data_IF_483582435803
#
_entry.id   IF_483582435803
#
_cell.length_a   1.000
_cell.length_b   1.000
_cell.length_c   1.000
_cell.angle_alpha   90.00
_cell.angle_beta   90.00
_cell.angle_gamma   90.00
#
_symmetry.space_group_name_H-M   'P 1'
#
loop_
_entity.id
_entity.type
_entity.pdbx_description
1 polymer ?
#
# COMPACT_ATOMS: atom_id res chain seq x y z
N UNK A 1 -10.51 -19.11 61.14
CA UNK A 1 -9.31 -19.57 61.71
C UNK A 1 -8.21 -20.60 60.27
N UNK A 2 -7.46 -20.06 59.89
CA UNK A 2 -6.48 -21.04 59.49
C UNK A 2 -7.14 -21.16 57.95
N UNK A 3 -6.16 -20.88 56.86
CA UNK A 3 -4.55 -20.52 56.37
C UNK A 3 -4.23 -20.46 55.00
N UNK A 4 -3.77 -19.57 54.56
CA UNK A 4 -2.73 -19.84 53.09
C UNK A 4 -2.83 -20.31 52.04
N UNK A 5 -3.04 -19.23 51.09
CA UNK A 5 -1.80 -19.11 49.96
C UNK A 5 -1.38 -17.65 49.17
N UNK A 6 -0.67 -16.94 49.74
CA UNK A 6 1.00 -16.57 49.85
C UNK A 6 1.40 -17.62 48.28
N UNK A 7 1.93 -16.66 47.35
CA UNK A 7 2.54 -16.74 46.58
C UNK A 7 2.69 -16.81 44.91
N UNK A 8 2.77 -15.35 44.38
CA UNK A 8 3.19 -15.19 42.76
C UNK A 8 3.60 -13.81 42.56
N UNK A 9 4.38 -13.09 43.60
CA UNK A 9 5.42 -12.04 42.83
C UNK A 9 6.23 -12.56 41.42
N UNK A 10 5.97 -12.16 40.09
CA UNK A 10 6.64 -12.56 39.52
C UNK A 10 7.01 -10.75 38.14
N UNK A 11 7.71 -10.62 37.97
CA UNK A 11 8.52 -9.27 37.57
C UNK A 11 8.33 -9.17 36.27
N UNK A 12 7.64 -8.21 35.86
CA UNK A 12 7.70 -7.66 34.57
C UNK A 12 8.63 -6.11 34.20
N UNK A 13 9.76 -5.93 34.37
CA UNK A 13 10.65 -5.37 33.99
C UNK A 13 11.70 -5.68 33.47
N UNK A 14 11.97 -5.08 31.85
CA UNK A 14 13.34 -5.34 30.74
C UNK A 14 12.41 -5.05 29.77
N UNK A 15 11.83 -4.46 28.97
CA UNK A 15 12.38 -4.51 27.27
C UNK A 15 13.22 -3.36 27.04
N UNK A 16 14.26 -3.50 26.76
CA UNK A 16 15.24 -2.32 27.03
C UNK A 16 15.04 -2.01 25.66
N UNK A 17 15.29 -1.03 25.36
CA UNK A 17 15.35 0.08 24.20
C UNK A 17 16.81 -0.59 23.57
N UNK A 18 16.92 -0.25 22.41
CA UNK A 18 18.62 -0.37 21.40
C UNK A 18 18.01 -0.44 20.08
N UNK A 19 18.08 0.99 19.57
CA UNK A 19 18.08 1.75 18.75
C UNK A 19 19.95 1.88 18.65
N UNK A 20 20.28 1.41 17.24
CA UNK A 20 21.56 2.07 16.95
C UNK A 20 21.43 1.49 15.16
N UNK A 21 21.64 2.34 14.51
CA UNK A 21 21.83 2.32 13.22
C UNK A 21 23.15 2.01 12.59
N UNK A 22 23.59 1.01 11.69
CA UNK A 22 24.74 0.99 10.96
C UNK A 22 24.20 0.93 9.27
N UNK A 23 24.26 1.76 8.61
CA UNK A 23 24.40 2.32 7.64
C UNK A 23 26.50 3.02 7.70
N UNK A 24 26.71 2.69 6.54
CA UNK A 24 27.51 3.89 6.07
C UNK A 24 28.53 2.43 4.89
N UNK A 25 28.03 2.98 3.62
CA UNK A 25 28.48 3.35 2.71
C UNK A 25 29.94 3.09 2.34
N UNK A 26 30.47 1.99 1.17
CA UNK A 26 31.65 2.12 0.69
C UNK A 26 31.85 2.35 -1.02
N UNK A 27 31.17 3.67 -1.05
CA UNK A 27 31.10 3.65 -2.82
C UNK A 27 32.99 3.76 -3.01
N UNK A 28 33.53 3.26 -3.44
CA UNK A 28 35.12 3.61 -3.73
C UNK A 28 35.44 2.50 -4.90
N UNK A 29 36.01 2.34 -6.12
CA UNK A 29 37.34 1.89 -6.83
C UNK A 29 37.62 0.93 -8.02
N UNK A 30 37.12 1.52 -9.07
CA UNK A 30 37.70 0.96 -10.15
C UNK A 30 39.43 1.37 -10.15
N UNK A 31 40.23 0.49 -10.29
CA UNK A 31 40.52 0.41 -11.91
C UNK A 31 41.29 -1.32 -12.08
N UNK A 32 41.00 -1.34 -13.48
CA UNK A 32 41.69 -1.72 -14.06
C UNK A 32 41.83 -1.88 -15.20
N UNK A 33 42.09 -1.83 -16.92
CA UNK A 33 42.79 -2.05 -17.58
C UNK A 33 43.15 -3.32 -18.02
N UNK A 34 42.32 -3.97 -19.73
CA UNK A 34 43.23 -4.41 -20.18
C UNK A 34 42.31 -4.39 -21.64
N UNK A 35 43.48 -3.66 -22.38
CA UNK A 35 43.65 -3.56 -24.17
C UNK A 35 43.26 -4.89 -24.33
N UNK A 36 42.50 -4.69 -25.95
CA UNK A 36 42.88 -6.02 -26.57
C UNK A 36 41.97 -5.29 -28.16
N UNK A 37 43.50 -4.84 -29.21
CA UNK A 37 43.77 -4.35 -30.41
C UNK A 37 43.30 -5.63 -31.06
N UNK A 38 42.79 -5.33 -32.47
CA UNK A 38 42.67 -6.19 -33.66
C UNK A 38 42.45 -4.97 -34.71
N UNK A 39 43.66 -4.70 -35.12
CA UNK A 39 43.35 -4.14 -36.68
C UNK A 39 42.85 -4.49 -38.17
N UNK A 40 42.48 -3.74 -38.74
CA UNK A 40 42.54 -3.93 -40.15
C UNK A 40 42.06 -4.88 -41.19
N UNK A 41 41.20 -4.99 -41.98
CA UNK A 41 40.56 -3.88 -42.94
C UNK A 41 39.75 -4.62 -44.34
N UNK A 42 38.89 -4.41 -44.81
CA UNK A 42 39.00 -4.62 -46.22
C UNK A 42 37.31 -3.90 -46.52
N UNK A 43 37.75 -2.76 -47.44
CA UNK A 43 36.71 -2.25 -48.50
C UNK A 43 35.63 -1.51 -48.49
N UNK A 44 35.57 -0.20 -49.48
CA UNK A 44 34.66 0.73 -49.43
C UNK A 44 33.30 0.10 -50.27
N UNK A 45 32.39 1.14 -50.24
CA UNK A 45 31.09 1.97 -50.62
C UNK A 45 29.93 1.30 -51.69
N UNK A 46 28.66 1.19 -50.95
CA UNK A 46 27.53 1.36 -51.58
C UNK A 46 26.38 2.70 -50.49
N UNK A 47 25.93 3.59 -50.83
CA UNK A 47 25.19 4.09 -50.36
C UNK A 47 24.08 3.81 -50.85
N UNK A 48 23.21 3.06 -49.94
CA UNK A 48 21.96 3.41 -49.70
C UNK A 48 21.36 3.60 -48.26
N UNK A 49 20.58 4.95 -48.20
CA UNK A 49 19.90 5.22 -47.13
C UNK A 49 18.78 5.10 -47.57
N UNK A 50 18.25 4.42 -45.77
CA UNK A 50 17.23 3.99 -45.67
C UNK A 50 17.40 3.28 -43.61
N UNK A 51 17.08 4.21 -42.93
CA UNK A 51 16.79 3.00 -41.49
C UNK A 51 17.62 3.30 -40.36
N UNK A 52 17.88 4.56 -39.74
CA UNK A 52 18.11 5.00 -38.59
C UNK A 52 17.41 5.87 -38.19
N UNK A 53 16.03 5.61 -37.42
CA UNK A 53 15.45 6.41 -36.67
C UNK A 53 14.00 5.40 -36.14
N UNK A 54 14.42 4.23 -35.59
CA UNK A 54 12.77 3.92 -34.68
C UNK A 54 13.19 2.99 -33.91
N UNK A 55 14.39 2.81 -33.44
CA UNK A 55 14.82 2.37 -31.99
C UNK A 55 15.13 3.26 -30.58
N UNK A 56 15.49 4.17 -31.17
CA UNK A 56 15.86 5.05 -29.77
C UNK A 56 14.64 5.74 -28.98
N UNK A 57 13.43 5.85 -29.66
CA UNK A 57 11.85 6.82 -29.56
C UNK A 57 11.31 5.17 -28.48
N UNK A 58 11.56 4.59 -29.03
CA UNK A 58 10.54 3.31 -28.22
C UNK A 58 11.11 3.06 -26.77
N UNK A 59 12.35 3.43 -26.59
CA UNK A 59 13.00 3.14 -24.94
C UNK A 59 12.84 3.85 -24.08
N UNK A 60 12.65 5.29 -25.06
CA UNK A 60 12.42 6.82 -24.55
C UNK A 60 10.69 6.87 -24.05
N UNK A 61 9.98 6.42 -25.29
CA UNK A 61 8.51 6.28 -24.43
C UNK A 61 7.85 5.62 -24.05
N UNK A 62 9.01 4.15 -23.20
CA UNK A 62 8.80 3.52 -22.36
C UNK A 62 9.34 4.13 -20.57
N UNK A 63 10.49 4.94 -20.92
CA UNK A 63 10.99 5.36 -19.97
C UNK A 63 10.35 6.49 -19.72
N UNK A 64 9.51 7.01 -20.37
CA UNK A 64 8.67 8.35 -20.12
C UNK A 64 7.30 7.63 -19.54
N UNK A 65 6.68 6.68 -19.39
CA UNK A 65 5.61 6.00 -18.85
C UNK A 65 6.11 5.58 -17.40
N UNK A 66 7.26 4.99 -17.03
CA UNK A 66 7.81 4.36 -16.21
C UNK A 66 7.81 5.86 -15.28
N UNK A 67 8.76 7.22 -15.74
CA UNK A 67 8.69 8.09 -14.33
C UNK A 67 7.49 8.70 -14.25
N UNK A 68 6.22 8.64 -15.35
CA UNK A 68 4.96 9.38 -14.68
C UNK A 68 4.33 7.80 -13.56
N UNK A 69 4.70 6.87 -13.63
CA UNK A 69 4.52 5.51 -12.97
C UNK A 69 4.68 5.70 -11.83
N UNK A 70 6.23 5.77 -11.27
CA UNK A 70 6.70 6.40 -10.28
C UNK A 70 6.03 7.72 -9.28
N UNK A 71 5.82 8.72 -10.46
CA UNK A 71 5.83 9.85 -10.12
C UNK A 71 4.38 9.98 -9.08
N UNK A 72 3.19 9.41 -10.31
CA UNK A 72 2.06 8.70 -9.65
C UNK A 72 1.92 7.94 -8.46
N UNK A 73 2.55 6.39 -8.10
CA UNK A 73 2.67 6.41 -7.41
C UNK A 73 3.14 7.34 -6.06
N UNK A 74 3.63 7.18 -6.28
CA UNK A 74 4.21 8.79 -5.19
C UNK A 74 3.49 9.75 -4.66
N UNK A 75 2.75 9.98 -5.34
CA UNK A 75 1.79 11.65 -5.38
C UNK A 75 0.53 10.76 -4.74
N UNK A 76 0.01 9.48 -5.20
CA UNK A 76 -0.92 8.90 -4.36
C UNK A 76 -0.12 8.37 -2.97
N UNK A 77 0.96 7.62 -2.54
CA UNK A 77 1.13 7.60 -1.27
C UNK A 77 1.41 8.51 0.00
N UNK A 78 2.14 9.45 -1.14
CA UNK A 78 1.59 11.33 -0.07
C UNK A 78 0.52 11.24 0.15
N UNK A 79 -0.41 11.23 -0.65
CA UNK A 79 -1.79 11.92 -0.16
C UNK A 79 -2.45 11.07 0.98
N UNK A 80 -2.22 9.72 0.48
CA UNK A 80 -2.46 9.01 1.40
C UNK A 80 -1.72 7.94 2.32
N UNK A 81 -0.96 8.55 2.69
CA UNK A 81 0.07 7.98 3.70
C UNK A 81 -0.14 7.01 5.16
N UNK A 82 -1.27 7.92 5.74
CA UNK A 82 -2.02 7.91 7.25
C UNK A 82 -3.40 6.86 7.17
N UNK A 83 -3.76 6.59 6.16
CA UNK A 83 -5.09 6.12 5.58
C UNK A 83 -4.99 4.70 6.10
N UNK A 84 -4.05 3.69 6.36
CA UNK A 84 -3.89 2.65 6.20
C UNK A 84 -3.70 2.35 8.10
N UNK A 85 -3.50 3.35 8.79
CA UNK A 85 -3.29 3.33 10.27
C UNK A 85 -4.75 3.67 10.47
N UNK A 86 -4.89 4.79 9.79
CA UNK A 86 -6.46 5.10 10.65
C UNK A 86 -7.31 4.37 9.99
N UNK A 87 -7.54 3.62 9.60
CA UNK A 87 -8.21 2.18 9.10
C UNK A 87 -7.81 1.10 10.12
N UNK A 88 -6.45 0.56 10.33
CA UNK A 88 -6.52 -0.32 11.51
C UNK A 88 -7.22 0.34 12.88
N UNK A 89 -6.71 1.05 13.00
CA UNK A 89 -7.15 1.98 14.14
C UNK A 89 -8.61 1.66 14.35
N UNK A 90 -9.83 2.33 14.28
CA UNK A 90 -10.94 2.41 13.74
C UNK A 90 -11.09 0.70 13.59
N UNK A 91 -11.16 0.23 12.71
CA UNK A 91 -10.87 -1.66 12.74
C UNK A 91 -11.17 -2.14 13.94
N UNK A 92 -9.95 -1.93 15.05
CA UNK A 92 -9.96 -2.05 16.67
C UNK A 92 -10.99 -1.43 17.17
N UNK A 93 -11.36 -0.23 16.99
CA UNK A 93 -12.38 0.39 17.59
C UNK A 93 -13.59 -0.48 17.61
N UNK A 94 -13.92 -0.09 15.93
CA UNK A 94 -15.64 -1.41 15.78
C UNK A 94 -15.21 -2.58 16.13
N UNK A 95 -14.21 -3.18 16.34
CA UNK A 95 -13.90 -4.87 17.33
C UNK A 95 -14.31 -4.79 18.63
N UNK A 96 -13.37 -4.12 18.82
CA UNK A 96 -13.32 -3.73 20.61
C UNK A 96 -15.07 -3.66 21.06
N UNK A 97 -15.50 -2.35 20.64
CA UNK A 97 -17.19 -2.26 20.50
C UNK A 97 -17.86 -3.44 20.85
N UNK A 98 -18.14 -4.35 19.68
CA UNK A 98 -18.92 -5.68 19.41
C UNK A 98 -18.27 -6.66 20.15
N UNK A 99 -17.37 -6.50 20.62
CA UNK A 99 -16.80 -7.24 21.74
C UNK A 99 -17.03 -7.20 23.40
N UNK A 100 -17.22 -6.02 23.27
CA UNK A 100 -17.86 -5.20 24.81
C UNK A 100 -19.37 -5.25 24.67
N UNK A 101 -19.86 -5.03 23.44
CA UNK A 101 -21.49 -5.40 23.27
C UNK A 101 -21.89 -3.45 24.24
N UNK A 102 -21.20 -2.79 23.21
CA UNK A 102 -20.91 -0.98 24.10
C UNK A 102 -21.86 -0.36 22.28
N UNK A 103 -22.74 -0.49 22.30
CA UNK A 103 -23.30 -0.02 21.23
C UNK A 103 -23.43 2.09 20.67
N UNK A 104 -22.63 2.79 22.00
CA UNK A 104 -22.38 4.09 21.83
C UNK A 104 -20.93 3.91 21.36
N UNK A 105 -19.87 3.01 21.83
CA UNK A 105 -18.68 2.87 21.11
C UNK A 105 -18.97 2.40 19.53
N UNK A 106 -19.63 1.78 19.43
CA UNK A 106 -20.07 0.70 18.13
C UNK A 106 -20.60 2.20 16.98
N UNK A 107 -21.39 2.84 17.57
CA UNK A 107 -21.61 4.01 16.74
C UNK A 107 -20.63 4.99 16.70
N UNK A 108 -19.91 5.27 17.22
CA UNK A 108 -18.63 6.20 17.71
C UNK A 108 -17.89 5.99 15.70
N UNK A 109 -17.49 4.37 16.41
CA UNK A 109 -16.23 3.53 15.82
C UNK A 109 -16.71 3.56 14.16
N UNK A 110 -18.28 3.26 13.76
CA UNK A 110 -19.02 3.37 12.61
C UNK A 110 -19.06 4.41 11.97
N UNK A 111 -19.53 5.69 12.64
CA UNK A 111 -19.37 7.05 12.05
C UNK A 111 -17.81 7.30 11.53
N UNK A 112 -17.14 7.03 12.47
CA UNK A 112 -15.78 7.53 12.43
C UNK A 112 -15.09 6.92 11.20
N UNK A 113 -15.17 5.40 10.75
CA UNK A 113 -14.95 4.57 9.64
C UNK A 113 -15.43 5.17 8.42
N UNK A 114 -16.94 5.66 8.83
CA UNK A 114 -17.62 6.18 7.02
C UNK A 114 -17.17 7.59 7.27
N UNK A 115 -16.63 8.58 8.00
CA UNK A 115 -15.56 10.00 7.66
C UNK A 115 -14.22 9.70 6.97
N UNK A 116 -13.74 8.75 7.34
CA UNK A 116 -12.52 8.40 7.05
C UNK A 116 -12.36 7.72 5.68
N UNK A 117 -13.37 6.50 5.35
CA UNK A 117 -13.32 6.15 4.13
C UNK A 117 -13.93 7.55 2.99
N UNK A 118 -14.89 7.93 3.14
CA UNK A 118 -15.33 9.54 2.25
C UNK A 118 -13.82 10.27 2.13
N UNK A 119 -13.18 10.89 3.24
CA UNK A 119 -11.76 11.42 3.30
C UNK A 119 -11.39 11.04 1.99
N UNK A 120 -10.88 9.25 2.44
CA UNK A 120 -10.15 8.92 1.30
C UNK A 120 -10.57 8.95 0.14
N UNK A 121 -11.84 8.99 -0.28
CA UNK A 121 -12.22 9.06 -1.69
C UNK A 121 -11.92 10.83 -2.08
N UNK A 122 -12.45 11.67 -1.43
CA UNK A 122 -11.57 13.25 -1.12
C UNK A 122 -10.12 13.08 -1.54
N UNK A 123 -8.97 12.76 -1.33
CA UNK A 123 -7.71 12.63 -1.06
C UNK A 123 -7.44 11.91 -2.64
N UNK A 124 -7.62 10.65 -2.56
CA UNK A 124 -7.39 9.90 -4.06
C UNK A 124 -8.00 11.13 -5.30
N UNK A 125 -8.94 11.59 -5.19
CA UNK A 125 -9.31 11.92 -6.66
C UNK A 125 -8.87 13.10 -6.90
N UNK A 126 -8.24 14.15 -5.85
CA UNK A 126 -7.55 15.05 -5.84
C UNK A 126 -6.35 15.00 -6.58
N UNK A 127 -5.88 13.84 -6.25
CA UNK A 127 -4.25 13.30 -6.95
C UNK A 127 -4.45 13.39 -8.70
N UNK A 128 -3.55 14.43 -9.04
CA UNK A 128 -3.86 14.19 -10.64
C UNK A 128 -2.86 13.28 -11.60
N UNK A 129 -3.26 12.17 -11.98
CA UNK A 129 -2.63 11.13 -12.61
C UNK A 129 -1.90 11.55 -13.81
N UNK A 130 -0.87 11.21 -14.62
CA UNK A 130 -0.72 11.06 -15.80
C UNK A 130 -0.58 9.45 -16.51
N UNK A 131 -0.04 8.64 -15.51
CA UNK A 131 -0.05 7.25 -16.20
C UNK A 131 -1.58 6.25 -15.84
N UNK A 132 -2.19 6.08 -17.21
CA UNK A 132 -3.07 5.08 -17.05
C UNK A 132 -2.89 3.82 -15.80
N UNK A 133 -2.30 3.22 -15.86
CA UNK A 133 -1.73 2.05 -15.39
C UNK A 133 -2.21 2.82 -13.24
N UNK A 134 -1.87 3.43 -13.40
CA UNK A 134 -2.09 4.27 -11.55
C UNK A 134 -3.29 4.87 -11.86
N UNK A 135 -4.24 5.23 -12.88
CA UNK A 135 -5.32 6.02 -12.87
C UNK A 135 -6.51 4.59 -12.25
N UNK A 136 -6.32 3.16 -13.46
CA UNK A 136 -6.74 2.52 -13.08
C UNK A 136 -6.58 1.72 -11.58
N UNK A 137 -5.25 1.70 -10.91
CA UNK A 137 -5.44 1.38 -9.43
C UNK A 137 -6.09 2.02 -8.52
N UNK A 138 -6.10 3.39 -9.02
CA UNK A 138 -6.61 4.11 -8.50
C UNK A 138 -8.08 4.14 -7.73
N UNK A 139 -8.99 3.73 -9.37
CA UNK A 139 -10.34 3.29 -9.77
C UNK A 139 -10.70 1.98 -8.56
N UNK A 140 -10.12 0.78 -9.03
CA UNK A 140 -10.10 0.06 -7.78
C UNK A 140 -10.24 0.37 -6.43
N UNK A 141 -9.30 1.01 -6.40
CA UNK A 141 -9.36 0.98 -4.61
C UNK A 141 -10.83 1.91 -4.25
N UNK A 142 -10.80 3.09 -5.02
CA UNK A 142 -12.05 4.06 -4.80
C UNK A 142 -13.38 2.89 -4.88
N UNK A 143 -13.15 1.95 -6.00
CA UNK A 143 -14.91 1.10 -6.46
C UNK A 143 -14.83 0.02 -4.78
N UNK A 144 -13.58 -0.26 -4.11
CA UNK A 144 -13.45 -1.21 -2.89
C UNK A 144 -13.76 -0.39 -1.80
N UNK A 145 -13.79 0.90 -1.32
CA UNK A 145 -13.96 2.09 -0.84
C UNK A 145 -15.64 1.98 -0.76
N UNK A 146 -15.67 2.46 -1.84
CA UNK A 146 -16.99 2.53 -2.24
C UNK A 146 -18.08 1.24 -1.47
N UNK A 147 -17.61 0.05 -1.51
CA UNK A 147 -18.39 -1.32 -1.30
C UNK A 147 -18.44 -1.12 0.18
N UNK A 148 -17.77 -0.80 0.95
CA UNK A 148 -17.52 -0.53 2.41
C UNK A 148 -18.37 0.43 2.96
N UNK A 149 -18.49 1.86 2.46
CA UNK A 149 -19.20 2.33 2.17
C UNK A 149 -21.02 2.03 2.39
N UNK A 150 -21.22 1.40 0.77
CA UNK A 150 -22.65 0.95 1.07
C UNK A 150 -22.51 -0.36 1.66
N UNK A 151 -22.11 -0.16 2.21
CA UNK A 151 -22.38 -1.47 3.31
C UNK A 151 -23.29 -1.81 4.34
N UNK A 152 -24.46 -2.19 4.67
CA UNK A 152 -25.38 -1.95 5.27
C UNK A 152 -25.13 -1.43 7.02
N UNK A 153 -24.11 -1.76 7.17
CA UNK A 153 -23.36 -1.06 8.80
C UNK A 153 -23.11 -0.05 8.79
N UNK A 154 -22.83 0.46 7.68
CA UNK A 154 -22.00 1.97 7.23
C UNK A 154 -23.14 3.35 6.33
N UNK A 155 -23.70 2.41 6.33
CA UNK A 155 -24.64 3.70 5.27
C UNK A 155 -26.24 3.91 6.03
N UNK A 156 -26.01 3.38 7.29
CA UNK A 156 -27.62 3.55 8.27
C UNK A 156 -29.05 2.50 8.04
N UNK A 157 -28.39 1.35 7.15
CA UNK A 157 -29.80 0.48 7.10
C UNK A 157 -29.93 -0.44 8.41
N UNK A 158 -28.79 -0.22 9.11
CA UNK A 158 -28.81 -1.16 10.44
C UNK A 158 -28.49 -0.10 11.59
N UNK A 159 -29.62 -0.13 12.34
CA UNK A 159 -30.05 1.02 13.36
C UNK A 159 -29.24 0.16 14.52
N UNK A 160 -27.83 0.44 14.95
CA UNK A 160 -26.62 0.47 15.67
C UNK A 160 -26.99 0.34 17.15
N UNK A 161 -28.36 1.15 17.08
CA UNK A 161 -29.00 1.27 18.95
C UNK A 161 -29.62 -0.16 19.44
N UNK A 162 -30.60 -0.65 18.38
CA UNK A 162 -31.76 -1.57 18.52
C UNK A 162 -31.53 -2.85 18.09
N UNK A 163 -30.03 -3.26 17.02
CA UNK A 163 -29.84 -4.17 16.70
C UNK A 163 -28.98 -5.99 17.63
N UNK A 164 -29.64 -6.82 17.33
CA UNK A 164 -28.45 -8.04 18.36
C UNK A 164 -27.35 -8.03 18.01
N UNK A 165 -26.51 -7.99 18.66
CA UNK A 165 -24.53 -7.95 18.70
C UNK A 165 -24.64 -9.14 17.64
N UNK A 166 -24.98 -10.25 17.70
CA UNK A 166 -24.90 -10.97 17.03
C UNK A 166 -24.75 -11.30 15.46
N UNK A 167 -25.79 -10.38 14.97
CA UNK A 167 -26.51 -9.74 13.60
C UNK A 167 -25.34 -8.88 13.20
N UNK A 168 -24.37 -8.19 14.21
CA UNK A 168 -23.55 -6.98 14.03
C UNK A 168 -22.26 -8.11 13.47
N UNK A 169 -21.98 -8.60 14.49
CA UNK A 169 -20.68 -9.32 14.49
C UNK A 169 -20.34 -10.11 13.29
N UNK A 170 -21.92 -10.65 12.87
CA UNK A 170 -21.69 -11.86 11.29
C UNK A 170 -21.35 -10.21 10.39
N UNK A 171 -21.89 -9.45 10.36
CA UNK A 171 -21.71 -8.28 9.35
C UNK A 171 -20.45 -7.76 9.31
N UNK A 172 -19.71 -7.26 10.73
CA UNK A 172 -18.31 -7.02 11.45
C UNK A 172 -17.61 -7.69 10.40
N UNK A 173 -17.68 -9.21 10.09
CA UNK A 173 -16.53 -10.29 9.47
C UNK A 173 -16.55 -9.68 7.91
N UNK A 174 -17.66 -8.91 7.31
CA UNK A 174 -17.16 -9.01 5.94
C UNK A 174 -16.65 -7.47 5.89
N UNK A 175 -16.94 -6.35 7.07
CA UNK A 175 -16.26 -5.24 6.67
C UNK A 175 -15.24 -5.20 7.40
N UNK A 176 -14.42 -5.90 8.11
CA UNK A 176 -13.42 -6.26 7.98
C UNK A 176 -12.31 -7.09 7.45
N UNK A 177 -12.95 -7.43 6.62
CA UNK A 177 -12.29 -8.50 4.99
C UNK A 177 -11.99 -6.87 3.71
N UNK A 178 -13.24 -6.47 3.59
CA UNK A 178 -12.77 -5.35 2.90
C UNK A 178 -12.26 -4.28 3.33
N UNK A 179 -12.07 -3.88 4.34
CA UNK A 179 -10.98 -2.72 5.74
C UNK A 179 -9.45 -3.48 4.83
N UNK A 180 -9.32 -4.97 5.53
CA UNK A 180 -7.72 -5.05 5.00
C UNK A 180 -7.16 -5.16 3.60
N UNK A 181 -8.13 -5.96 2.59
CA UNK A 181 -8.35 -5.83 1.38
C UNK A 181 -8.07 -4.03 0.75
N UNK A 182 -8.47 -3.13 1.44
CA UNK A 182 -8.35 -2.17 0.90
C UNK A 182 -7.02 -1.52 1.30
N UNK A 183 -6.69 -1.94 3.02
CA UNK A 183 -5.12 -1.93 3.36
C UNK A 183 -4.35 -2.49 2.81
N UNK A 184 -4.61 -3.85 1.86
CA UNK A 184 -3.49 -4.78 1.27
C UNK A 184 -3.33 -3.49 0.05
N UNK A 185 -4.63 -3.17 -0.72
CA UNK A 185 -4.22 -2.63 -1.74
C UNK A 185 -3.03 -1.21 -2.14
N UNK A 186 -3.82 0.11 -0.81
CA UNK A 186 -3.04 0.56 -0.47
C UNK A 186 -1.31 0.15 -0.19
N UNK A 187 -0.75 -0.77 0.60
CA UNK A 187 0.60 -0.99 0.31
C UNK A 187 0.69 -1.79 -0.82
N UNK A 188 0.21 -2.67 -1.50
CA UNK A 188 0.78 -3.08 -2.98
C UNK A 188 0.48 -2.10 -4.38
N UNK A 189 0.54 -0.90 -3.83
CA UNK A 189 0.72 -0.21 -5.20
C UNK A 189 2.19 0.19 -5.34
N UNK A 190 2.31 -0.48 -6.79
CA UNK A 190 3.13 -1.12 -7.53
C UNK A 190 4.70 -0.46 -7.68
N UNK A 191 5.24 -1.14 -6.03
CA UNK A 191 7.07 -1.35 -5.90
C UNK A 191 7.25 -1.96 -6.61
N UNK A 192 6.67 -3.46 -7.07
CA UNK A 192 7.52 -4.29 -7.87
C UNK A 192 6.95 -5.14 -9.24
N UNK A 193 7.23 -4.13 -10.25
CA UNK A 193 7.38 -4.79 -11.51
C UNK A 193 8.98 -4.71 -12.31
N UNK A 194 9.19 -5.24 -11.22
CA UNK A 194 10.91 -5.44 -11.72
C UNK A 194 11.41 -6.70 -11.24
N UNK A 195 10.68 -8.10 -11.54
CA UNK A 195 11.83 -9.22 -11.81
C UNK A 195 10.62 -10.20 -12.57
N UNK A 196 11.22 -10.23 -13.84
CA UNK A 196 11.45 -11.62 -14.82
C UNK A 196 11.40 -11.23 -15.70
N UNK A 197 12.29 -10.76 -15.82
CA UNK A 197 13.42 -10.95 -17.61
C UNK A 197 14.96 -11.56 -17.03
N UNK A 198 15.11 -12.69 -17.68
CA UNK A 198 16.51 -13.37 -17.41
C UNK A 198 16.88 -14.08 -16.21
N UNK A 199 16.76 -15.54 -16.60
CA UNK A 199 17.77 -15.88 -17.57
C UNK A 199 17.48 -17.60 -17.56
N UNK A 200 16.68 -17.87 -18.58
CA UNK A 200 17.31 -19.50 -19.10
C UNK A 200 18.08 -19.52 -20.23
N UNK A 201 18.97 -19.82 -20.04
CA UNK A 201 19.72 -20.09 -20.77
C UNK A 201 21.64 -21.13 -20.34
#
# INVERSE_FOLDING_TARGET
>A
MKKFLQGAVLPFTIFATGLVLLGCDQSGRDPSSSESTSELAHTADEIQPMSEQQDATRSDLKQGNLFYIVRDVTDLQLSTNDYTQQLQQTQSELQKAVDQQDHVQLQHAATQLQQQLKAFDLAFNKVQLKSQEITDIRQNILDANQQVLNSPFLNGQVDLSQVDFKKIEQQMGNIQGEMLKLAAMLIQQPKDQNQDSDSTS
#
